data_IF_217458642645
#
_entry.id   IF_217458642645
#
_cell.length_a   1.000
_cell.length_b   1.000
_cell.length_c   1.000
_cell.angle_alpha   90.00
_cell.angle_beta   90.00
_cell.angle_gamma   90.00
#
_symmetry.space_group_name_H-M   'P 1'
#
loop_
_entity.id
_entity.type
_entity.pdbx_description
1 polymer ?
#
# COMPACT_ATOMS: atom_id res chain seq x y z
N UNK A 1 20.24 18.97 3.39
CA UNK A 1 20.30 18.62 4.54
C UNK A 1 20.45 17.53 4.47
N UNK A 2 21.82 17.01 4.66
CA UNK A 2 21.27 15.45 4.70
C UNK A 2 20.11 15.06 5.84
N UNK A 3 19.51 14.21 5.39
CA UNK A 3 18.59 13.35 6.89
C UNK A 3 19.43 12.19 7.44
N UNK A 4 19.93 11.87 8.86
CA UNK A 4 20.29 10.52 9.34
C UNK A 4 19.27 9.58 9.59
N UNK A 5 19.93 8.54 10.09
CA UNK A 5 19.07 7.28 10.43
C UNK A 5 18.32 8.13 10.98
N UNK A 6 18.92 8.38 12.45
CA UNK A 6 18.43 8.89 13.63
C UNK A 6 17.17 9.56 13.62
N UNK A 7 17.21 11.12 12.71
CA UNK A 7 16.20 11.97 12.49
C UNK A 7 15.24 11.13 11.75
N UNK A 8 15.13 10.46 10.63
CA UNK A 8 14.11 10.01 10.22
C UNK A 8 13.36 8.62 11.16
N UNK A 9 14.07 8.13 12.20
CA UNK A 9 13.29 7.24 12.87
C UNK A 9 12.19 8.03 13.50
N UNK A 10 13.02 9.44 14.26
CA UNK A 10 12.03 10.27 14.70
C UNK A 10 10.62 10.82 13.83
N UNK A 11 10.97 10.88 13.00
CA UNK A 11 10.09 11.48 12.11
C UNK A 11 8.68 10.33 12.06
N UNK A 12 9.57 9.15 11.50
CA UNK A 12 8.28 8.12 11.23
C UNK A 12 8.02 7.88 12.74
N UNK A 13 8.29 7.99 14.10
CA UNK A 13 7.56 7.61 15.13
C UNK A 13 6.73 9.08 15.26
N UNK A 14 6.95 10.31 15.01
CA UNK A 14 6.09 11.19 14.82
C UNK A 14 5.05 10.97 14.23
N UNK A 15 5.14 11.19 12.94
CA UNK A 15 3.90 10.29 11.91
C UNK A 15 2.64 9.20 12.54
N UNK A 16 3.11 8.46 13.88
CA UNK A 16 2.45 7.64 13.61
C UNK A 16 1.77 8.28 14.90
N UNK A 17 1.84 9.42 16.14
CA UNK A 17 1.50 9.76 16.97
C UNK A 17 2.00 8.82 17.66
N UNK A 18 2.88 7.98 18.49
CA UNK A 18 3.26 7.00 19.17
C UNK A 18 4.72 7.99 19.78
N UNK A 19 4.48 7.65 21.63
CA UNK A 19 5.38 8.08 22.41
C UNK A 19 6.75 7.18 22.35
N UNK A 20 7.64 7.63 22.53
CA UNK A 20 8.89 6.79 22.25
C UNK A 20 9.16 5.21 23.21
N UNK A 21 8.19 4.93 24.06
CA UNK A 21 7.93 3.83 25.25
C UNK A 21 7.27 3.19 24.15
N UNK A 22 5.71 3.98 23.71
CA UNK A 22 4.52 2.45 23.16
C UNK A 22 5.46 2.48 21.79
N UNK A 23 6.03 3.17 20.81
CA UNK A 23 7.21 2.37 19.76
C UNK A 23 7.81 1.62 19.92
N UNK A 24 8.66 1.94 21.36
CA UNK A 24 9.59 0.44 21.16
C UNK A 24 8.78 -0.61 21.49
N UNK A 25 7.91 -0.95 22.59
CA UNK A 25 6.95 -1.97 22.74
C UNK A 25 6.27 -2.72 21.27
N UNK A 26 6.11 -1.44 20.67
CA UNK A 26 5.40 -2.04 19.63
C UNK A 26 5.90 -2.58 18.56
N UNK A 27 7.28 -2.31 18.57
CA UNK A 27 8.36 -2.97 17.64
C UNK A 27 9.36 -4.12 18.19
N UNK A 28 9.11 -4.29 19.76
CA UNK A 28 9.48 -5.15 20.53
C UNK A 28 10.82 -4.82 20.76
N UNK A 29 11.24 -3.74 20.71
CA UNK A 29 12.52 -3.30 21.07
C UNK A 29 12.65 -2.52 22.29
N UNK A 30 13.64 -2.89 22.87
CA UNK A 30 14.07 -2.26 24.55
C UNK A 30 14.16 -0.71 24.70
N UNK A 31 13.35 -0.03 25.38
CA UNK A 31 13.28 1.33 25.24
C UNK A 31 14.30 2.09 25.18
N UNK A 32 15.36 2.09 26.18
CA UNK A 32 16.41 2.46 26.28
C UNK A 32 17.21 2.54 25.13
N UNK A 33 17.25 1.27 24.28
CA UNK A 33 18.29 1.00 22.95
C UNK A 33 17.32 1.78 22.26
N UNK A 34 15.99 1.90 21.98
CA UNK A 34 15.83 2.58 20.88
C UNK A 34 15.74 3.84 21.10
N UNK A 35 15.54 5.20 22.06
CA UNK A 35 16.06 6.15 22.52
C UNK A 35 17.63 6.26 21.89
N UNK A 36 18.34 5.47 22.59
CA UNK A 36 20.59 5.75 21.81
C UNK A 36 20.04 5.61 20.14
N UNK A 37 19.03 4.87 19.28
CA UNK A 37 18.96 5.08 18.38
C UNK A 37 18.26 5.98 17.76
N UNK A 38 17.25 6.85 18.29
CA UNK A 38 16.62 8.19 17.57
C UNK A 38 17.29 9.16 18.21
N UNK A 39 18.59 9.04 18.83
CA UNK A 39 19.66 10.15 19.51
C UNK A 39 20.63 10.52 18.28
N UNK A 40 20.96 9.07 17.95
CA UNK A 40 22.28 9.06 16.67
C UNK A 40 23.25 8.61 17.67
N UNK A 41 22.94 8.44 18.90
CA UNK A 41 24.10 7.78 20.15
C UNK A 41 24.37 6.04 19.82
N UNK A 42 23.72 5.44 18.99
CA UNK A 42 23.93 4.25 18.13
C UNK A 42 23.60 3.62 17.13
N UNK A 43 23.64 2.92 16.42
CA UNK A 43 23.33 2.42 15.16
C UNK A 43 22.38 1.51 15.58
N UNK A 44 20.97 0.71 14.66
CA UNK A 44 20.36 -0.45 15.50
C UNK A 44 21.00 -1.48 14.51
N UNK A 45 21.31 -2.82 15.35
CA UNK A 45 21.61 -3.56 14.66
C UNK A 45 20.38 -4.50 13.11
N UNK A 46 20.95 -5.20 12.47
CA UNK A 46 19.97 -5.81 11.47
C UNK A 46 19.15 -6.55 11.77
N UNK A 47 19.23 -7.28 13.04
CA UNK A 47 17.85 -8.05 13.49
C UNK A 47 16.56 -6.41 14.37
N UNK A 48 16.97 -5.44 14.16
CA UNK A 48 16.07 -4.91 14.85
C UNK A 48 15.46 -3.41 13.85
N UNK A 49 16.49 -3.62 12.38
CA UNK A 49 16.06 -3.37 11.58
C UNK A 49 14.83 -4.19 10.40
N UNK A 50 15.23 -5.09 10.87
CA UNK A 50 14.23 -6.71 10.40
C UNK A 50 12.44 -6.11 11.03
N UNK A 51 12.69 -5.70 12.21
CA UNK A 51 11.52 -5.69 13.05
C UNK A 51 10.43 -4.18 12.14
N UNK A 52 11.71 -3.36 11.54
CA UNK A 52 10.64 -2.54 11.15
C UNK A 52 9.86 -2.41 9.54
N UNK A 53 10.39 -3.41 9.19
CA UNK A 53 9.99 -4.13 7.94
C UNK A 53 8.63 -5.55 8.14
N UNK A 54 8.83 -5.57 9.21
CA UNK A 54 8.10 -7.28 9.71
C UNK A 54 6.19 -6.53 10.14
N UNK A 55 6.76 -4.90 10.44
CA UNK A 55 5.36 -4.83 11.43
C UNK A 55 4.65 -4.21 10.55
N UNK A 56 3.27 -4.38 10.51
CA UNK A 56 2.55 -3.29 9.23
C UNK A 56 2.37 -2.14 9.58
N UNK A 57 3.05 -1.39 10.53
CA UNK A 57 2.67 0.31 10.85
C UNK A 57 3.82 0.66 9.99
N UNK A 58 5.02 0.26 10.35
CA UNK A 58 5.96 0.70 9.94
C UNK A 58 6.95 -0.27 8.09
N UNK A 59 6.44 -1.16 7.58
CA UNK A 59 6.62 -1.68 6.32
C UNK A 59 6.67 -0.93 5.58
N UNK A 60 5.82 -0.16 5.32
CA UNK A 60 5.97 0.87 4.32
C UNK A 60 7.13 2.48 4.11
N UNK A 61 7.10 2.22 5.50
CA UNK A 61 8.20 3.58 5.58
C UNK A 61 9.50 2.93 5.92
N UNK A 62 9.94 1.82 6.04
CA UNK A 62 10.71 1.38 6.17
C UNK A 62 12.29 0.98 5.29
N UNK A 63 11.99 1.34 4.16
CA UNK A 63 13.16 1.44 3.09
C UNK A 63 13.05 2.86 3.09
N UNK A 64 12.63 3.75 3.23
CA UNK A 64 12.85 5.36 3.58
C UNK A 64 13.62 5.48 4.63
N UNK A 65 13.34 4.90 5.61
CA UNK A 65 13.70 4.77 6.93
C UNK A 65 15.61 4.88 6.72
N UNK A 66 15.78 3.72 6.08
CA UNK A 66 17.25 3.20 5.75
C UNK A 66 17.94 4.41 4.24
N UNK A 67 17.57 3.89 3.56
CA UNK A 67 17.75 4.57 2.15
C UNK A 67 17.66 6.25 1.97
N UNK A 68 16.61 6.81 2.57
CA UNK A 68 16.59 8.01 2.99
C UNK A 68 16.14 8.79 1.31
N UNK A 69 15.92 7.95 0.63
CA UNK A 69 14.44 8.12 -0.33
C UNK A 69 13.52 8.17 -0.41
N UNK A 70 12.64 8.68 -0.51
CA UNK A 70 11.82 8.36 -0.59
C UNK A 70 11.28 7.42 -1.88
N UNK A 71 10.82 6.61 -1.90
CA UNK A 71 10.78 5.22 -2.93
C UNK A 71 9.88 6.50 -3.83
N UNK A 72 10.46 6.84 -5.46
CA UNK A 72 9.23 7.58 -5.77
C UNK A 72 7.68 6.28 -6.18
N UNK A 73 7.44 5.48 -5.43
CA UNK A 73 6.19 4.86 -6.03
C UNK A 73 5.40 4.59 -4.45
N UNK A 74 6.15 5.36 -2.98
CA UNK A 74 5.36 6.52 -2.21
C UNK A 74 4.11 7.45 -2.58
N UNK A 75 3.46 7.73 -3.51
CA UNK A 75 2.76 8.36 -3.61
C UNK A 75 1.98 9.30 -2.33
N UNK A 76 2.65 9.92 -1.94
CA UNK A 76 2.34 11.07 -0.64
C UNK A 76 0.46 11.76 -1.51
N UNK A 77 -0.23 10.87 0.00
CA UNK A 77 -1.31 12.17 -0.05
C UNK A 77 -1.76 12.32 1.32
N UNK A 78 -1.66 13.63 1.83
CA UNK A 78 -2.09 13.90 3.35
C UNK A 78 -3.13 14.48 2.39
N UNK A 79 -4.12 13.22 2.18
CA UNK A 79 -5.59 13.77 2.06
C UNK A 79 -6.61 12.63 2.63
N UNK A 80 -7.32 12.99 3.61
CA UNK A 80 -8.46 12.16 4.36
C UNK A 80 -9.01 10.92 2.96
N UNK A 81 -9.75 9.86 3.35
CA UNK A 81 -10.84 8.86 3.41
C UNK A 81 -10.29 7.88 1.89
N UNK A 82 -10.41 6.36 2.92
CA UNK A 82 -10.40 5.22 2.51
C UNK A 82 -9.91 5.06 1.34
N UNK A 83 -9.20 4.50 1.07
CA UNK A 83 -9.12 2.93 0.16
C UNK A 83 -7.67 2.16 0.65
N UNK A 84 -8.01 0.83 0.64
CA UNK A 84 -6.85 0.29 0.90
C UNK A 84 -6.85 -0.65 -1.05
N UNK A 85 -5.57 -0.14 -1.53
CA UNK A 85 -5.56 -0.98 -2.40
C UNK A 85 -3.91 -1.71 -2.22
N UNK A 86 -4.14 -2.96 -1.68
CA UNK A 86 -3.11 -4.02 -1.40
C UNK A 86 -2.89 -4.39 -3.41
N UNK A 87 -1.50 -4.01 -3.27
CA UNK A 87 -0.67 -3.99 -4.71
C UNK A 87 -0.17 -4.95 -4.95
N UNK A 88 -0.20 -6.63 -4.97
CA UNK A 88 0.24 -7.38 -5.22
C UNK A 88 1.16 -7.55 -7.17
N UNK A 89 2.01 -7.54 -7.25
CA UNK A 89 2.58 -6.73 -8.19
C UNK A 89 2.84 -7.90 -9.49
N UNK A 90 1.53 -8.63 -9.58
CA UNK A 90 1.62 -9.73 -10.64
C UNK A 90 0.31 -9.23 -11.79
N UNK A 91 -0.54 -7.84 -11.19
CA UNK A 91 -1.64 -7.98 -11.51
C UNK A 91 -2.15 -6.61 -12.80
N UNK A 92 -1.19 -6.01 -13.48
CA UNK A 92 -1.42 -4.93 -14.32
C UNK A 92 -1.55 -5.20 -15.86
N UNK A 93 -1.38 -6.95 -16.34
CA UNK A 93 -1.64 -7.45 -16.92
C UNK A 93 -2.98 -7.80 -17.31
N UNK A 94 -3.57 -7.95 -16.35
CA UNK A 94 -5.13 -8.81 -15.93
C UNK A 94 -5.93 -7.57 -16.31
N UNK A 95 -5.68 -6.67 -14.91
CA UNK A 95 -6.16 -4.82 -14.99
C UNK A 95 -6.72 -4.67 -16.72
N UNK A 96 -5.74 -4.17 -17.60
CA UNK A 96 -5.36 -4.38 -18.95
C UNK A 96 -6.34 -5.15 -19.93
N UNK A 97 -6.54 -6.44 -19.70
CA UNK A 97 -6.93 -7.22 -20.43
C UNK A 97 -8.09 -6.92 -19.93
N UNK A 98 -8.73 -7.13 -18.85
CA UNK A 98 -10.32 -6.58 -18.40
C UNK A 98 -10.97 -6.17 -18.62
N UNK A 99 -10.08 -4.45 -18.63
CA UNK A 99 -10.74 -3.40 -19.44
C UNK A 99 -10.64 -3.14 -20.46
N UNK A 100 -10.30 -4.35 -21.63
CA UNK A 100 -10.13 -4.02 -22.81
C UNK A 100 -11.93 -4.99 -23.05
N UNK A 101 -11.69 -5.88 -22.37
CA UNK A 101 -12.43 -6.83 -22.87
C UNK A 101 -13.95 -6.40 -22.10
N UNK A 102 -14.17 -5.56 -20.61
CA UNK A 102 -15.59 -4.68 -20.39
C UNK A 102 -15.64 -3.79 -21.39
N UNK A 103 -14.59 -3.07 -22.24
CA UNK A 103 -14.97 -2.16 -22.73
C UNK A 103 -15.33 -2.89 -24.58
N UNK A 104 -14.93 -3.54 -24.84
CA UNK A 104 -15.49 -4.25 -25.95
C UNK A 104 -16.76 -5.16 -25.90
N UNK A 105 -17.15 -5.46 -24.81
CA UNK A 105 -18.49 -5.85 -24.14
C UNK A 105 -19.86 -4.91 -24.62
N UNK A 106 -19.51 -3.76 -23.28
CA UNK A 106 -20.31 -2.77 -23.62
C UNK A 106 -20.62 -1.71 -24.83
N UNK A 107 -19.41 -1.69 -25.41
CA UNK A 107 -19.77 -1.07 -27.00
C UNK A 107 -20.55 -2.51 -27.74
N UNK A 108 -20.51 -3.98 -27.54
CA UNK A 108 -20.93 -4.33 -28.61
C UNK A 108 -22.85 -4.10 -28.11
N UNK A 109 -23.05 -4.77 -26.76
CA UNK A 109 -24.03 -4.28 -25.82
C UNK A 109 -24.75 -3.02 -26.78
N UNK A 110 -24.04 -1.71 -26.63
CA UNK A 110 -24.85 -0.52 -27.10
C UNK A 110 -25.02 -1.17 -28.61
N UNK A 111 -24.14 -1.57 -30.07
CA UNK A 111 -24.55 -1.49 -30.78
C UNK A 111 -25.73 -2.54 -31.34
N UNK A 112 -25.59 -3.57 -30.12
CA UNK A 112 -27.20 -4.02 -29.91
C UNK A 112 -28.46 -3.04 -29.73
N UNK A 113 -28.37 -2.25 -29.72
CA UNK A 113 -29.40 -1.56 -29.45
C UNK A 113 -29.75 -1.27 -27.81
N UNK A 114 -29.49 -1.71 -27.01
CA UNK A 114 -29.72 -2.11 -25.37
C UNK A 114 -29.51 -0.97 -24.41
N UNK A 115 -28.49 -0.39 -24.44
CA UNK A 115 -28.26 1.34 -24.38
C UNK A 115 -27.72 1.98 -25.32
N UNK A 116 -28.41 3.18 -25.04
CA UNK A 116 -27.29 4.12 -25.87
C UNK A 116 -26.91 5.13 -24.98
N UNK A 117 -25.83 4.94 -25.69
CA UNK A 117 -24.21 5.55 -24.99
C UNK A 117 -24.65 7.11 -24.75
N UNK A 118 -24.43 8.00 -23.93
CA UNK A 118 -24.61 8.98 -23.16
C UNK A 118 -23.34 10.14 -23.60
N UNK A 119 -23.47 11.18 -23.93
CA UNK A 119 -22.58 12.08 -24.70
C UNK A 119 -21.33 12.03 -24.10
N UNK A 120 -21.17 11.69 -22.68
CA UNK A 120 -20.01 12.04 -21.71
C UNK A 120 -19.64 11.06 -21.37
N UNK A 121 -20.37 9.63 -22.02
CA UNK A 121 -19.87 7.98 -21.50
C UNK A 121 -18.65 7.95 -21.92
N UNK A 122 -17.25 7.67 -21.29
CA UNK A 122 -15.93 6.97 -21.49
C UNK A 122 -15.86 5.45 -20.62
N UNK A 123 -16.56 4.84 -21.82
CA UNK A 123 -16.32 2.77 -21.52
C UNK A 123 -15.26 2.60 -20.68
N UNK A 124 -13.77 2.91 -21.42
CA UNK A 124 -12.70 2.57 -20.11
C UNK A 124 -12.97 3.22 -18.82
N UNK A 125 -13.58 3.97 -18.04
CA UNK A 125 -13.98 4.24 -16.86
C UNK A 125 -14.63 3.42 -16.66
N UNK A 126 -15.85 2.65 -17.56
CA UNK A 126 -16.61 2.09 -16.52
C UNK A 126 -16.11 0.94 -16.27
N UNK A 127 -15.37 0.45 -17.36
CA UNK A 127 -14.30 -0.91 -17.02
C UNK A 127 -13.29 -0.96 -15.75
N UNK A 128 -12.87 0.37 -15.10
CA UNK A 128 -12.71 0.76 -13.70
C UNK A 128 -14.06 0.55 -13.44
N UNK A 129 -14.86 0.95 -12.92
CA UNK A 129 -15.85 0.85 -12.29
C UNK A 129 -16.40 -0.86 -11.69
N UNK A 130 -16.41 -0.97 -12.35
CA UNK A 130 -16.86 -2.54 -12.76
C UNK A 130 -15.34 -3.44 -12.29
N UNK A 131 -14.63 -2.81 -12.15
CA UNK A 131 -13.42 -3.83 -11.56
C UNK A 131 -13.04 -3.83 -10.07
N UNK A 132 -13.46 -2.35 -9.80
CA UNK A 132 -13.18 -2.19 -8.20
C UNK A 132 -14.66 -2.72 -7.97
N UNK A 133 -15.80 -2.47 -8.02
CA UNK A 133 -17.44 -3.51 -7.30
C UNK A 133 -16.82 -4.86 -7.31
N UNK A 134 -16.26 -5.54 -8.66
CA UNK A 134 -15.89 -7.03 -8.86
C UNK A 134 -14.51 -7.68 -8.00
N UNK A 135 -13.83 -6.33 -7.32
CA UNK A 135 -12.49 -6.57 -6.25
C UNK A 135 -12.53 -7.22 -5.31
N UNK A 136 -13.60 -6.90 -4.34
CA UNK A 136 -13.96 -7.56 -2.62
C UNK A 136 -14.49 -9.26 -3.34
N UNK A 137 -14.53 -9.80 -4.58
CA UNK A 137 -15.08 -11.04 -4.71
C UNK A 137 -13.68 -11.79 -5.31
N UNK A 138 -13.02 -11.14 -6.22
CA UNK A 138 -11.75 -11.85 -6.56
C UNK A 138 -10.91 -11.67 -5.30
N UNK A 139 -10.55 -11.04 -4.51
CA UNK A 139 -10.25 -10.81 -3.09
C UNK A 139 -10.51 -12.50 -2.10
N UNK A 140 -12.04 -11.66 -2.44
CA UNK A 140 -12.39 -13.47 -1.26
C UNK A 140 -11.91 -14.74 -2.24
N UNK A 141 -11.72 -14.80 -3.45
CA UNK A 141 -11.54 -15.77 -3.93
C UNK A 141 -9.81 -16.50 -3.69
N UNK A 142 -9.51 -15.14 -4.03
CA UNK A 142 -8.06 -15.98 -3.19
C UNK A 142 -7.68 -16.65 -2.36
N UNK A 143 -8.07 -15.87 -0.84
CA UNK A 143 -8.60 -16.19 0.50
C UNK A 143 -9.12 -17.85 0.34
N UNK A 144 -9.58 -18.20 -0.33
CA UNK A 144 -10.61 -19.69 -0.50
C UNK A 144 -9.86 -20.17 -1.01
N UNK A 145 -8.83 -19.69 -2.30
CA UNK A 145 -8.51 -21.06 -2.50
C UNK A 145 -6.59 -21.67 -1.68
N UNK A 146 -6.84 -20.40 -0.91
CA UNK A 146 -5.43 -20.64 0.34
C UNK A 146 -5.80 -21.59 1.38
N UNK A 147 -7.36 -22.18 1.26
CA UNK A 147 -7.84 -22.85 2.24
C UNK A 147 -7.87 -24.50 2.39
N UNK A 148 -7.94 -24.50 0.87
CA UNK A 148 -7.83 -26.14 0.45
C UNK A 148 -6.78 -26.81 0.23
N UNK A 149 -5.73 -27.13 1.45
CA UNK A 149 -4.69 -27.63 1.47
C UNK A 149 -4.70 -28.31 2.69
N UNK A 150 -5.72 -29.09 2.96
CA UNK A 150 -5.76 -29.97 4.56
C UNK A 150 -5.80 -31.36 3.98
#
# INVERSE_FOLDING_TARGET
MSTTFATRLKQLRVSLEESQISFSELLDIPTASYRKYEKGEREPTLSVIEKFFSHPLTEKHACWLITGQESPNATTSSQSTQSNKVTQSYDKDFESQFLKAAKESLLFICHLGWFKAGKEVNFDNCGKILLRDLQPFLNKRALNSTKKVG
#
